data_IF_864923251252
#
_entry.id   IF_864923251252
#
_cell.length_a   1.000
_cell.length_b   1.000
_cell.length_c   1.000
_cell.angle_alpha   90.00
_cell.angle_beta   90.00
_cell.angle_gamma   90.00
#
_symmetry.space_group_name_H-M   'P 1'
#
loop_
_entity.id
_entity.type
_entity.pdbx_description
1 polymer ?
#
# COMPACT_ATOMS: atom_id res chain seq x y z
N UNK A 1 -31.05 -1.81 26.40
CA UNK A 1 -30.48 -2.49 25.20
C UNK A 1 -29.16 -2.04 24.92
N UNK A 2 -27.72 -2.58 25.80
CA UNK A 2 -26.53 -1.88 25.36
C UNK A 2 -26.12 -2.60 23.81
N UNK A 3 -26.08 -1.47 23.14
CA UNK A 3 -25.72 -1.77 21.83
C UNK A 3 -24.28 -1.30 21.87
N UNK A 4 -23.61 -3.10 22.26
CA UNK A 4 -22.17 -2.91 21.96
C UNK A 4 -21.42 -2.43 20.49
N UNK A 5 -21.31 -1.45 20.31
CA UNK A 5 -20.52 -1.43 19.28
C UNK A 5 -19.27 -1.73 18.68
N UNK A 6 -19.66 -3.02 18.19
CA UNK A 6 -18.43 -3.54 18.47
C UNK A 6 -17.09 -3.15 17.36
N UNK A 7 -16.23 -2.42 17.58
CA UNK A 7 -15.11 -1.99 17.23
C UNK A 7 -14.34 -3.55 16.20
N UNK A 8 -14.55 -2.95 15.10
CA UNK A 8 -13.05 -4.28 14.27
C UNK A 8 -12.37 -4.35 15.11
N UNK A 9 -11.64 -5.57 15.77
CA UNK A 9 -10.75 -5.70 16.62
C UNK A 9 -9.45 -5.68 15.13
N UNK A 10 -8.37 -4.75 15.71
CA UNK A 10 -7.54 -4.19 14.71
C UNK A 10 -6.28 -5.13 14.58
N UNK A 11 -6.24 -5.72 13.53
CA UNK A 11 -5.66 -6.81 13.07
C UNK A 11 -3.63 -6.56 13.57
N UNK A 12 -3.77 -7.35 14.09
CA UNK A 12 -2.19 -7.33 15.20
C UNK A 12 -1.07 -7.90 14.01
N UNK A 13 -1.21 -7.70 12.90
CA UNK A 13 0.25 -8.07 11.61
C UNK A 13 -0.09 -6.87 10.26
N UNK A 14 -1.07 -5.73 10.75
CA UNK A 14 -1.16 -5.09 9.60
C UNK A 14 -0.93 -3.78 10.46
N UNK A 15 -0.51 -2.11 9.69
CA UNK A 15 -0.37 -1.38 10.50
C UNK A 15 -1.48 -0.26 10.34
N UNK A 16 -2.21 -1.05 8.74
CA UNK A 16 -3.38 0.03 7.99
C UNK A 16 -4.28 0.75 8.74
N UNK A 17 -4.87 1.44 8.61
CA UNK A 17 -6.13 2.36 9.02
C UNK A 17 -7.70 1.74 8.43
N UNK A 18 -8.03 0.77 8.31
CA UNK A 18 -9.07 0.26 8.16
C UNK A 18 -10.08 0.53 8.16
N UNK A 19 -10.21 0.89 9.52
CA UNK A 19 -11.14 1.39 10.33
C UNK A 19 -11.35 3.02 9.85
N UNK A 20 -10.81 3.63 9.61
CA UNK A 20 -11.11 4.98 8.90
C UNK A 20 -10.79 5.02 7.45
N UNK A 21 -10.36 3.90 6.64
CA UNK A 21 -10.53 4.68 5.26
C UNK A 21 -10.57 2.83 4.49
N UNK A 22 -11.22 2.15 3.55
CA UNK A 22 -11.30 1.30 3.28
C UNK A 22 -11.19 0.82 1.57
N UNK A 23 -10.08 0.20 0.67
CA UNK A 23 -9.99 0.09 -0.24
C UNK A 23 -10.78 -0.77 -0.75
N UNK A 24 -11.49 -0.31 -2.18
CA UNK A 24 -12.93 -0.94 -2.96
C UNK A 24 -12.56 -1.44 -4.01
N UNK A 25 -11.20 -0.98 -4.70
CA UNK A 25 -10.93 -1.37 -5.72
C UNK A 25 -9.27 -1.70 -5.62
N UNK A 26 -8.55 -2.14 -6.41
CA UNK A 26 -6.95 -1.84 -6.87
C UNK A 26 -6.78 -2.45 -8.10
N UNK A 27 -5.95 -1.12 -8.66
CA UNK A 27 -5.89 -1.43 -10.24
C UNK A 27 -4.37 -1.38 -10.29
N UNK A 28 -3.33 -2.39 -10.78
CA UNK A 28 -2.01 -2.84 -10.91
C UNK A 28 -1.55 -2.11 -12.52
N UNK A 29 -0.58 -1.76 -12.54
CA UNK A 29 0.18 -1.66 -13.66
C UNK A 29 1.96 -2.05 -13.29
N UNK A 30 2.41 -3.09 -14.00
CA UNK A 30 3.38 -3.08 -13.75
C UNK A 30 4.47 -3.90 -14.99
N UNK A 31 5.82 -3.27 -14.78
CA UNK A 31 6.87 -3.62 -15.94
C UNK A 31 8.15 -4.51 -14.65
N UNK A 32 7.70 -5.53 -15.63
CA UNK A 32 8.45 -6.84 -14.83
C UNK A 32 9.92 -7.21 -15.69
N UNK A 33 10.89 -6.51 -14.60
CA UNK A 33 12.48 -6.69 -14.99
C UNK A 33 12.97 -7.73 -14.65
N UNK A 34 12.96 -8.76 -15.17
CA UNK A 34 14.25 -10.35 -14.69
C UNK A 34 15.75 -9.91 -14.35
N UNK A 35 16.10 -9.16 -15.47
CA UNK A 35 17.41 -8.43 -15.20
C UNK A 35 17.40 -7.95 -14.01
N UNK A 36 17.07 -7.15 -13.45
CA UNK A 36 17.08 -6.13 -12.04
C UNK A 36 16.44 -7.58 -10.87
N UNK A 37 15.51 -8.57 -11.33
CA UNK A 37 14.88 -8.74 -10.37
C UNK A 37 13.72 -8.01 -9.42
N UNK A 38 13.08 -7.17 -10.19
CA UNK A 38 11.89 -6.39 -9.84
C UNK A 38 10.71 -6.24 -10.67
N UNK A 39 9.86 -5.68 -10.13
CA UNK A 39 8.95 -5.19 -10.41
C UNK A 39 8.41 -3.80 -10.38
N UNK A 40 8.24 -2.87 -11.56
CA UNK A 40 8.54 -1.42 -11.54
C UNK A 40 7.26 -1.16 -11.87
N UNK A 41 6.60 0.04 -10.98
CA UNK A 41 5.31 0.25 -11.59
C UNK A 41 4.19 1.12 -10.94
N UNK A 42 2.77 1.13 -10.93
CA UNK A 42 2.14 1.98 -9.90
C UNK A 42 0.82 0.59 -9.51
N UNK A 43 0.47 1.26 -8.31
CA UNK A 43 -0.70 0.31 -7.93
C UNK A 43 -1.86 1.80 -7.78
N UNK A 44 -3.07 2.21 -8.33
CA UNK A 44 -3.89 2.65 -7.88
C UNK A 44 -5.15 1.93 -7.02
N UNK A 45 -5.31 2.67 -5.94
CA UNK A 45 -6.04 2.11 -4.85
C UNK A 45 -7.20 3.25 -4.78
N UNK A 46 -8.64 2.68 -5.54
CA UNK A 46 -9.72 3.31 -5.05
C UNK A 46 -10.28 3.28 -3.28
N UNK A 47 -10.55 4.09 -2.98
CA UNK A 47 -10.92 4.03 -1.50
C UNK A 47 -12.09 5.14 -0.91
N UNK A 48 -12.57 4.37 0.56
CA UNK A 48 -13.91 4.95 0.91
C UNK A 48 -13.62 5.30 2.26
N UNK A 49 -13.32 6.58 2.65
CA UNK A 49 -12.80 7.15 3.76
C UNK A 49 -14.84 7.15 4.73
N UNK A 50 -14.69 5.79 5.62
CA UNK A 50 -15.60 5.89 6.78
C UNK A 50 -15.82 6.46 7.54
N UNK A 51 -14.32 6.99 8.41
CA UNK A 51 -14.18 8.15 9.46
C UNK A 51 -13.32 9.12 8.93
N UNK A 52 -13.48 10.02 9.58
CA UNK A 52 -12.64 11.81 8.70
C UNK A 52 -11.47 11.42 9.27
N UNK A 53 -10.55 11.43 8.65
CA UNK A 53 -8.87 11.81 9.15
C UNK A 53 -7.97 12.38 8.08
N UNK A 54 -6.89 12.51 8.71
CA UNK A 54 -6.11 13.62 7.99
C UNK A 54 -4.71 12.42 7.02
N UNK A 55 -4.97 10.99 7.22
CA UNK A 55 -4.05 10.04 7.04
C UNK A 55 -4.73 8.87 6.16
N UNK A 56 -3.97 8.49 5.27
CA UNK A 56 -3.84 7.12 4.50
C UNK A 56 -2.74 6.06 5.37
N UNK A 57 -2.96 4.96 5.80
CA UNK A 57 -1.79 3.97 6.40
C UNK A 57 -1.82 2.68 5.57
N UNK A 58 -0.81 2.54 5.19
CA UNK A 58 -0.47 1.38 4.02
C UNK A 58 0.64 0.59 4.68
N UNK A 59 0.68 -0.70 4.73
CA UNK A 59 1.52 -1.79 4.74
C UNK A 59 2.37 -1.83 3.60
N UNK A 60 3.88 -1.62 3.83
CA UNK A 60 5.17 -1.45 2.45
C UNK A 60 6.49 -2.47 3.02
N UNK A 61 6.67 -3.02 2.51
CA UNK A 61 8.07 -4.05 3.01
C UNK A 61 8.77 -4.17 1.84
N UNK A 62 10.16 -3.91 1.55
CA UNK A 62 10.80 -4.21 0.47
C UNK A 62 10.40 -3.55 -0.53
N UNK A 63 10.06 -1.92 -0.88
CA UNK A 63 9.43 -1.58 -1.71
C UNK A 63 9.82 0.44 -1.81
N UNK A 64 10.70 0.36 -2.87
CA UNK A 64 11.13 2.03 -3.01
C UNK A 64 10.00 2.10 -3.64
N UNK A 65 9.33 4.05 -2.95
CA UNK A 65 8.29 4.23 -2.95
C UNK A 65 8.69 5.83 -3.77
N UNK A 66 8.16 6.41 -4.93
CA UNK A 66 8.83 7.19 -5.70
C UNK A 66 8.02 8.75 -5.91
N UNK A 67 6.58 8.42 -5.55
CA UNK A 67 5.47 9.34 -5.43
C UNK A 67 4.14 8.79 -5.26
N UNK A 68 3.54 9.45 -4.37
CA UNK A 68 2.01 9.37 -4.15
C UNK A 68 1.32 10.74 -4.19
N UNK A 69 0.45 10.32 -4.83
CA UNK A 69 -1.03 11.16 -5.58
C UNK A 69 -2.23 10.71 -5.04
N UNK A 70 -2.70 11.82 -4.29
CA UNK A 70 -4.04 11.89 -4.13
C UNK A 70 -5.08 12.28 -5.14
N UNK A 71 -6.20 11.77 -5.88
CA UNK A 71 -6.90 12.69 -6.84
C UNK A 71 -6.13 13.23 -8.24
N UNK A 72 -4.72 12.87 -8.28
CA UNK A 72 -4.32 12.97 -9.10
C UNK A 72 -2.77 14.54 -8.45
N UNK A 73 -3.34 14.71 -7.35
CA UNK A 73 -2.23 15.45 -6.73
C UNK A 73 -1.24 15.35 -5.88
N UNK A 74 0.17 15.28 -6.35
CA UNK A 74 1.30 14.60 -5.46
C UNK A 74 1.04 15.18 -4.01
N UNK A 75 0.97 14.34 -3.11
CA UNK A 75 0.95 14.51 -1.82
C UNK A 75 2.34 14.36 -0.82
N UNK A 76 2.73 14.36 0.07
CA UNK A 76 3.61 13.78 1.31
C UNK A 76 3.01 12.20 1.81
N UNK A 77 3.70 11.77 1.95
CA UNK A 77 3.71 10.46 2.48
C UNK A 77 5.43 10.13 3.63
N UNK A 78 5.36 9.61 4.46
CA UNK A 78 6.47 9.15 5.38
C UNK A 78 6.28 7.69 5.56
N UNK A 79 7.73 7.09 5.62
CA UNK A 79 7.48 5.48 6.16
C UNK A 79 8.50 5.19 7.25
N UNK A 80 7.85 5.12 8.28
CA UNK A 80 8.14 5.16 9.60
C UNK A 80 9.79 3.92 9.34
N UNK A 81 10.49 3.92 10.18
CA UNK A 81 11.72 3.02 10.59
C UNK A 81 11.18 1.88 10.83
N UNK A 82 11.43 0.61 9.93
CA UNK A 82 11.08 -1.00 10.21
C UNK A 82 11.84 -1.31 11.61
N UNK A 83 10.77 -1.04 12.88
CA UNK A 83 11.04 -1.47 13.88
C UNK A 83 10.99 -3.24 14.42
N UNK A 84 10.26 -3.83 13.83
CA UNK A 84 10.26 -4.93 13.74
C UNK A 84 10.12 -5.76 12.19
N UNK A 85 10.82 -6.33 12.21
CA UNK A 85 11.69 -7.16 11.12
C UNK A 85 10.89 -7.93 10.20
N UNK A 86 9.55 -8.56 10.74
CA UNK A 86 8.76 -9.49 10.01
C UNK A 86 7.52 -8.79 9.75
N UNK A 87 7.31 -7.58 10.05
CA UNK A 87 6.28 -7.26 9.50
C UNK A 87 5.85 -5.94 8.65
N UNK A 88 7.31 -5.42 8.17
CA UNK A 88 7.67 -4.47 7.53
C UNK A 88 7.38 -3.13 8.07
N UNK A 89 7.10 -1.75 6.91
CA UNK A 89 7.12 -0.81 7.60
C UNK A 89 5.78 0.21 6.97
N UNK A 90 5.62 0.72 8.24
CA UNK A 90 4.45 1.54 7.97
C UNK A 90 4.27 2.57 7.13
N UNK A 91 3.84 2.90 5.73
CA UNK A 91 3.83 4.23 5.13
C UNK A 91 2.47 5.07 5.62
N UNK A 92 2.94 5.86 5.82
CA UNK A 92 1.83 7.20 6.44
C UNK A 92 1.65 8.35 4.81
N UNK A 93 0.57 8.03 4.30
CA UNK A 93 0.19 9.32 3.12
C UNK A 93 -0.46 10.62 3.81
N UNK A 94 0.07 11.91 3.32
CA UNK A 94 -0.91 13.05 4.58
C UNK A 94 -2.04 13.14 2.92
N UNK A 95 -2.95 13.33 3.47
CA UNK A 95 -4.57 13.70 2.80
C UNK A 95 -4.80 15.43 2.44
N UNK A 96 -4.69 15.13 1.66
CA UNK A 96 -5.51 17.16 1.40
C UNK A 96 -6.74 17.31 2.19
N UNK A 97 -6.73 18.60 2.99
CA UNK A 97 -8.30 19.10 3.55
C UNK A 97 -9.22 19.06 2.85
N UNK A 98 -9.17 19.29 1.84
CA UNK A 98 -10.27 19.40 0.64
C UNK A 98 -10.97 17.56 0.28
N UNK A 99 -10.06 16.57 0.96
CA UNK A 99 -10.52 15.14 0.83
C UNK A 99 -11.12 14.34 2.08
N UNK A 100 -11.08 15.23 3.18
CA UNK A 100 -10.98 14.70 4.71
C UNK A 100 -12.40 14.73 5.18
N UNK A 101 -13.55 14.29 4.27
CA UNK A 101 -15.14 13.97 4.68
C UNK A 101 -15.60 12.65 5.37
N UNK A 102 -16.41 12.14 5.93
CA UNK A 102 -17.26 10.96 6.05
C UNK A 102 -17.55 10.92 4.41
N UNK A 103 -17.71 9.51 3.80
CA UNK A 103 -17.88 8.73 2.79
C UNK A 103 -17.25 9.40 1.53
N UNK A 104 -15.86 10.22 1.35
CA UNK A 104 -15.45 10.46 0.61
C UNK A 104 -15.07 9.82 -0.26
N UNK A 105 -14.57 9.68 -1.64
CA UNK A 105 -13.99 8.72 -2.71
C UNK A 105 -12.38 9.33 -2.82
N UNK A 106 -11.30 8.75 -2.84
CA UNK A 106 -10.07 8.80 -3.43
C UNK A 106 -9.32 7.88 -4.13
N UNK A 107 -8.91 8.66 -5.11
CA UNK A 107 -8.13 7.60 -6.00
C UNK A 107 -6.75 8.14 -5.28
N UNK A 108 -5.89 6.82 -4.85
CA UNK A 108 -4.36 6.89 -4.62
C UNK A 108 -3.41 6.17 -5.41
N UNK A 109 -3.11 6.79 -6.04
CA UNK A 109 -1.46 5.93 -7.20
C UNK A 109 -0.56 6.05 -6.44
N UNK A 110 0.37 5.28 -5.91
CA UNK A 110 1.40 4.80 -5.71
C UNK A 110 2.37 4.18 -6.67
N UNK A 111 3.48 4.98 -7.14
CA UNK A 111 4.47 4.56 -8.29
C UNK A 111 5.48 4.42 -7.48
N UNK A 112 6.23 2.81 -7.36
CA UNK A 112 7.28 1.84 -6.87
C UNK A 112 8.09 0.54 -7.65
N UNK A 113 8.49 0.90 -7.16
CA UNK A 113 9.44 -0.45 -6.90
C UNK A 113 9.72 -1.54 -6.05
N UNK A 114 9.37 -2.93 -6.33
CA UNK A 114 10.22 -3.83 -5.57
C UNK A 114 11.84 -4.13 -5.62
N UNK A 115 11.86 -4.74 -4.49
CA UNK A 115 13.52 -5.00 -4.03
C UNK A 115 13.92 -6.41 -5.08
N UNK A 116 15.15 -6.32 -5.37
CA UNK A 116 15.22 -7.89 -5.83
C UNK A 116 15.12 -9.01 -4.81
N UNK A 117 15.19 -8.54 -3.20
CA UNK A 117 15.16 -9.50 -1.97
C UNK A 117 13.89 -9.66 -1.76
N UNK A 118 12.66 -8.65 -2.36
CA UNK A 118 11.21 -8.27 -1.61
C UNK A 118 10.46 -9.92 -1.37
N UNK A 119 10.34 -10.39 -0.19
CA UNK A 119 9.68 -11.59 0.12
C UNK A 119 8.60 -12.35 -0.82
N UNK A 120 7.83 -11.47 -1.29
CA UNK A 120 6.71 -11.85 -2.00
C UNK A 120 7.16 -12.00 -3.35
N UNK A 121 8.25 -12.57 -4.05
CA UNK A 121 8.43 -12.75 -5.07
C UNK A 121 9.61 -13.61 -5.01
N UNK A 122 10.10 -14.87 -5.74
CA UNK A 122 10.61 -15.81 -6.23
C UNK A 122 10.82 -15.44 -8.10
N UNK A 123 12.64 -15.08 -8.12
CA UNK A 123 13.13 -14.97 -9.49
C UNK A 123 13.60 -16.33 -10.07
N UNK A 124 13.02 -17.08 -10.74
CA UNK A 124 13.99 -18.44 -11.18
C UNK A 124 14.74 -17.82 -12.39
N UNK A 125 15.72 -18.56 -12.02
CA UNK A 125 16.55 -18.83 -13.49
C UNK A 125 16.18 -19.53 -14.40
N UNK A 126 16.67 -20.10 -15.51
CA UNK A 126 16.07 -20.78 -16.89
C UNK A 126 16.79 -22.25 -16.28
N UNK A 127 17.43 -22.32 -15.59
CA UNK A 127 17.94 -23.88 -15.08
C UNK A 127 17.46 -24.06 -14.52
N UNK A 128 16.53 -23.58 -13.81
CA UNK A 128 15.42 -23.56 -12.03
C UNK A 128 13.99 -23.93 -13.32
N UNK A 129 13.42 -23.47 -14.46
CA UNK A 129 12.59 -24.13 -14.87
C UNK A 129 12.39 -25.35 -15.42
N UNK A 130 11.10 -26.10 -15.97
CA UNK A 130 11.04 -27.47 -16.19
C UNK A 130 11.59 -27.50 -17.77
N UNK A 131 11.17 -26.47 -18.68
CA UNK A 131 11.74 -26.00 -20.22
C UNK A 131 12.86 -25.23 -20.24
N UNK A 132 13.56 -24.99 -19.08
CA UNK A 132 14.92 -24.70 -19.25
C UNK A 132 14.77 -23.14 -19.73
N UNK A 133 13.88 -22.74 -19.93
CA UNK A 133 13.65 -21.40 -20.64
C UNK A 133 13.68 -19.95 -19.36
#
# INVERSE_FOLDING_TARGET
MCNCHMRPRRDPCSAANNHDIVVTHTAIKWDVTFQLRMLIGQATLECTMLRKTDKLVLDVRDLSIRSVTVNGKVVEFRIAPNVYTFFGSKMTVHLPKDVQEDGARLSVAVLYSTSPDASALQWMKKEQTADKK
#
